data_IF_366426953583
#
_entry.id   IF_366426953583
#
_cell.length_a   1.000
_cell.length_b   1.000
_cell.length_c   1.000
_cell.angle_alpha   90.00
_cell.angle_beta   90.00
_cell.angle_gamma   90.00
#
_symmetry.space_group_name_H-M   'P 1'
#
loop_
_entity.id
_entity.type
_entity.pdbx_description
1 polymer ?
#
# COMPACT_ATOMS: atom_id res chain seq x y z
N UNK A 1 79.50 -33.80 -1.98
CA UNK A 1 78.98 -32.73 -1.66
C UNK A 1 78.17 -31.66 -2.60
N UNK A 2 77.68 -32.53 -3.70
CA UNK A 2 76.91 -31.83 -4.81
C UNK A 2 75.30 -32.39 -4.84
N UNK A 3 75.15 -33.62 -4.14
CA UNK A 3 73.67 -33.94 -4.03
C UNK A 3 72.86 -33.10 -2.82
N UNK A 4 73.11 -32.11 -2.17
CA UNK A 4 73.26 -31.81 -1.12
C UNK A 4 71.92 -30.63 -1.41
N UNK A 5 72.93 -29.78 -2.43
CA UNK A 5 72.55 -28.23 -3.01
C UNK A 5 71.20 -28.70 -3.93
N UNK A 6 71.40 -30.22 -4.98
CA UNK A 6 70.19 -29.94 -5.74
C UNK A 6 68.98 -30.14 -5.30
N UNK A 7 69.35 -30.91 -4.12
CA UNK A 7 67.83 -31.10 -3.02
C UNK A 7 67.62 -30.23 -2.46
N UNK A 8 67.85 -29.46 -2.28
CA UNK A 8 67.62 -27.68 -1.51
C UNK A 8 67.15 -26.95 -2.41
N UNK A 9 67.42 -26.96 -3.93
CA UNK A 9 67.27 -25.88 -4.75
C UNK A 9 65.51 -26.82 -5.47
N UNK A 10 65.17 -27.98 -4.95
CA UNK A 10 63.66 -28.43 -5.65
C UNK A 10 63.05 -28.59 -4.14
N UNK A 11 63.27 -28.74 -2.93
CA UNK A 11 62.49 -28.02 -1.56
C UNK A 11 62.18 -26.67 -1.89
N UNK A 12 63.24 -25.37 -2.11
CA UNK A 12 63.19 -24.18 -2.86
C UNK A 12 61.97 -24.06 -4.01
N UNK A 13 62.27 -24.35 -4.77
CA UNK A 13 60.93 -24.58 -5.84
C UNK A 13 59.56 -24.83 -5.19
N UNK A 14 59.84 -26.13 -4.47
CA UNK A 14 58.72 -26.45 -4.19
C UNK A 14 57.92 -25.11 -3.27
N UNK A 15 58.62 -24.53 -2.15
CA UNK A 15 58.20 -23.80 -1.33
C UNK A 15 57.83 -22.33 -1.83
N UNK A 16 58.03 -21.69 -3.19
CA UNK A 16 57.40 -21.10 -4.29
C UNK A 16 56.12 -21.17 -4.88
N UNK A 17 56.10 -22.85 -4.91
CA UNK A 17 54.62 -23.25 -5.82
C UNK A 17 53.86 -23.22 -4.86
N UNK A 18 54.06 -23.39 -3.13
CA UNK A 18 53.42 -23.69 -2.32
C UNK A 18 53.09 -22.02 -1.77
N UNK A 19 53.70 -20.81 -1.76
CA UNK A 19 53.21 -19.53 -1.45
C UNK A 19 52.23 -19.08 -2.59
N UNK A 20 52.74 -19.23 -3.98
CA UNK A 20 51.85 -18.96 -4.95
C UNK A 20 50.20 -19.36 -4.87
N UNK A 21 50.16 -20.67 -4.24
CA UNK A 21 48.85 -21.28 -3.97
C UNK A 21 48.31 -20.81 -2.93
N UNK A 22 49.04 -20.62 -1.71
CA UNK A 22 48.75 -19.87 -0.89
C UNK A 22 47.90 -18.27 -0.95
N UNK A 23 48.70 -17.82 -1.85
CA UNK A 23 48.14 -16.38 -2.22
C UNK A 23 46.89 -16.38 -3.22
N UNK A 24 46.89 -17.47 -3.81
CA UNK A 24 46.12 -17.96 -4.54
C UNK A 24 44.44 -18.06 -3.80
N UNK A 25 44.38 -18.80 -3.14
CA UNK A 25 43.62 -19.11 -2.29
C UNK A 25 43.33 -18.12 -1.39
N UNK A 26 43.99 -16.84 -0.83
CA UNK A 26 43.23 -15.71 -0.20
C UNK A 26 42.49 -15.03 -0.85
N UNK A 27 43.09 -14.64 -2.13
CA UNK A 27 42.46 -14.21 -3.12
C UNK A 27 41.09 -14.42 -3.30
N UNK A 28 40.89 -15.88 -3.37
CA UNK A 28 39.34 -16.41 -3.65
C UNK A 28 38.49 -16.45 -2.57
N UNK A 29 39.26 -16.75 -1.71
CA UNK A 29 38.28 -16.74 -0.06
C UNK A 29 38.14 -14.72 0.10
N UNK A 30 38.99 -14.33 -0.20
CA UNK A 30 38.09 -12.76 0.03
C UNK A 30 37.06 -12.14 -1.24
N UNK A 31 36.92 -12.36 -2.53
CA UNK A 31 36.11 -12.27 -3.02
C UNK A 31 34.81 -13.49 -2.71
N UNK A 32 34.94 -14.12 -2.49
CA UNK A 32 33.67 -15.29 -1.60
C UNK A 32 33.07 -14.68 -0.52
N UNK A 33 33.90 -14.07 0.49
CA UNK A 33 33.55 -12.98 1.49
C UNK A 33 33.21 -11.65 0.94
N UNK A 34 33.32 -11.40 0.33
CA UNK A 34 32.80 -10.11 -0.59
C UNK A 34 31.26 -10.23 -1.04
N UNK A 35 31.34 -11.32 -1.79
CA UNK A 35 29.71 -11.46 -2.31
C UNK A 35 29.17 -12.39 -0.99
N UNK A 36 29.23 -13.24 -0.43
CA UNK A 36 28.31 -13.13 1.06
C UNK A 36 28.12 -12.25 1.60
N UNK A 37 28.87 -11.20 2.12
CA UNK A 37 28.70 -10.02 2.54
C UNK A 37 27.46 -9.15 1.90
N UNK A 38 27.49 -8.72 0.78
CA UNK A 38 26.84 -8.03 -0.34
C UNK A 38 25.43 -9.09 -0.19
N UNK A 39 25.42 -10.12 -0.56
CA UNK A 39 24.08 -11.21 -0.64
C UNK A 39 23.46 -10.55 0.65
N UNK A 40 24.26 -11.40 1.87
CA UNK A 40 23.83 -10.90 3.45
C UNK A 40 23.29 -9.23 4.06
N UNK A 41 23.72 -8.51 3.07
CA UNK A 41 23.17 -6.98 3.45
C UNK A 41 21.97 -6.60 2.04
N UNK A 42 22.02 -7.28 0.97
CA UNK A 42 20.84 -7.26 0.39
C UNK A 42 20.23 -7.92 1.04
N UNK A 43 19.60 -8.94 1.36
CA UNK A 43 18.92 -9.83 2.13
C UNK A 43 18.26 -9.47 3.18
N UNK A 44 19.05 -8.36 3.99
CA UNK A 44 18.65 -7.92 5.21
C UNK A 44 18.33 -6.59 4.98
N UNK A 45 18.10 -5.37 3.67
CA UNK A 45 17.58 -4.61 3.13
C UNK A 45 16.57 -5.05 3.11
N UNK A 46 16.46 -6.11 1.77
CA UNK A 46 15.18 -6.24 1.20
C UNK A 46 13.93 -6.54 2.57
N UNK A 47 14.84 -7.34 3.64
CA UNK A 47 13.94 -7.42 4.42
C UNK A 47 13.27 -6.54 5.34
N UNK A 48 13.92 -5.45 5.72
CA UNK A 48 13.46 -4.29 6.49
C UNK A 48 12.66 -3.82 5.42
N UNK A 49 12.81 -3.90 4.06
CA UNK A 49 11.84 -2.79 3.34
C UNK A 49 10.22 -3.98 3.38
N UNK A 50 10.27 -4.86 3.16
CA UNK A 50 9.08 -5.54 2.31
C UNK A 50 8.63 -5.70 4.50
N UNK A 51 9.27 -5.60 5.61
CA UNK A 51 8.97 -5.85 6.76
C UNK A 51 7.94 -4.45 6.93
N UNK A 52 8.58 -3.15 6.77
CA UNK A 52 8.15 -1.63 6.34
C UNK A 52 6.57 -1.63 6.06
N UNK A 53 7.17 -2.34 4.57
CA UNK A 53 5.68 -2.16 3.78
C UNK A 53 5.04 -3.31 4.30
N UNK A 54 5.09 -4.10 4.88
CA UNK A 54 3.92 -4.67 5.36
C UNK A 54 3.34 -4.25 6.54
N UNK A 55 4.30 -3.17 7.21
CA UNK A 55 3.42 -2.60 8.38
C UNK A 55 2.86 -1.91 8.00
N UNK A 56 3.10 -1.33 6.97
CA UNK A 56 2.40 0.43 6.36
C UNK A 56 1.17 -0.41 5.72
N UNK A 57 0.75 -1.18 4.88
CA UNK A 57 -0.30 -2.09 4.32
C UNK A 57 -1.56 -2.38 5.30
N UNK A 58 -0.84 -2.91 6.58
CA UNK A 58 -1.06 -2.95 7.64
C UNK A 58 -2.28 -1.99 8.41
N UNK A 59 -1.06 -0.91 8.89
CA UNK A 59 -1.43 0.09 9.63
C UNK A 59 -2.21 0.92 8.40
N UNK A 60 -1.78 1.08 7.30
CA UNK A 60 -2.46 2.35 6.69
C UNK A 60 -3.74 2.27 5.83
N UNK A 61 -4.43 1.50 6.39
CA UNK A 61 -5.79 1.32 5.92
C UNK A 61 -7.03 2.64 6.20
N UNK A 62 -7.84 2.90 6.00
CA UNK A 62 -8.61 3.78 5.92
C UNK A 62 -10.15 2.80 6.95
N UNK A 63 -10.66 3.14 8.21
CA UNK A 63 -12.06 2.46 8.27
C UNK A 63 -13.00 3.28 8.49
N UNK A 64 -13.91 3.19 7.70
CA UNK A 64 -15.30 3.47 7.31
C UNK A 64 -16.41 3.25 8.62
N UNK A 65 -16.42 4.18 8.89
CA UNK A 65 -17.22 4.72 10.33
C UNK A 65 -18.61 4.68 10.17
N UNK A 66 -19.35 5.62 9.19
CA UNK A 66 -20.77 5.62 9.26
C UNK A 66 -21.06 6.36 7.60
N UNK A 67 -21.87 6.12 6.61
CA UNK A 67 -22.48 6.45 5.54
C UNK A 67 -23.59 6.90 5.43
N UNK A 68 -24.12 7.82 5.06
CA UNK A 68 -25.17 9.16 4.80
C UNK A 68 -25.65 8.98 3.03
N UNK A 69 -26.45 9.17 2.78
CA UNK A 69 -27.18 9.98 1.59
C UNK A 69 -27.02 11.44 2.08
N UNK A 70 -25.99 12.53 0.95
CA UNK A 70 -25.79 13.66 1.48
C UNK A 70 -26.63 14.49 0.19
N UNK A 71 -26.77 14.01 -1.23
CA UNK A 71 -27.10 14.57 -2.11
C UNK A 71 -28.28 13.39 -2.65
N UNK A 72 -29.04 13.11 -2.87
CA UNK A 72 -30.06 11.39 -3.30
C UNK A 72 -29.85 11.48 -4.83
N UNK A 73 -29.18 12.34 -5.75
CA UNK A 73 -29.21 12.48 -7.15
C UNK A 73 -27.25 12.17 -7.51
N UNK A 74 -26.58 12.66 -6.12
CA UNK A 74 -25.20 12.83 -6.72
C UNK A 74 -24.50 12.20 -5.75
N UNK A 75 -24.34 12.24 -4.22
CA UNK A 75 -23.23 12.02 -3.78
C UNK A 75 -23.61 11.73 -1.90
N UNK A 76 -22.64 10.64 -1.61
CA UNK A 76 -22.68 10.22 -0.38
C UNK A 76 -21.97 11.04 0.78
N UNK A 77 -21.96 11.06 1.74
CA UNK A 77 -21.17 12.05 3.08
C UNK A 77 -20.83 10.41 3.54
N UNK A 78 -19.31 10.26 3.89
CA UNK A 78 -18.72 9.41 4.45
C UNK A 78 -17.93 9.96 5.56
N UNK A 79 -18.24 9.40 7.13
CA UNK A 79 -17.46 9.59 7.74
C UNK A 79 -16.18 8.23 8.03
N UNK A 80 -14.88 8.41 8.00
CA UNK A 80 -14.17 7.40 8.05
C UNK A 80 -12.91 8.09 8.71
N UNK A 81 -12.25 7.28 9.54
CA UNK A 81 -10.82 7.29 10.10
C UNK A 81 -9.76 6.40 9.83
N UNK A 82 -8.39 7.68 10.10
CA UNK A 82 -6.68 6.41 10.03
C UNK A 82 -6.73 6.02 11.04
N UNK A 83 -6.43 4.70 10.47
CA UNK A 83 -6.11 3.62 11.38
C UNK A 83 -4.53 3.91 12.33
N UNK A 84 -5.29 3.94 13.50
CA UNK A 84 -3.82 4.68 14.77
C UNK A 84 -2.70 3.80 14.37
N UNK A 85 -1.65 4.76 14.29
CA UNK A 85 -0.37 4.61 13.71
C UNK A 85 -0.20 4.68 12.49
N UNK A 86 -0.63 4.56 11.50
CA UNK A 86 -1.09 4.95 10.14
C UNK A 86 0.30 6.05 10.30
N UNK A 87 0.70 6.36 8.66
CA UNK A 87 1.89 7.10 8.13
C UNK A 87 0.52 8.11 8.47
N UNK A 88 1.05 9.73 7.80
CA UNK A 88 0.15 10.37 6.87
C UNK A 88 0.24 10.20 5.76
N UNK A 89 -1.23 10.47 5.33
CA UNK A 89 -1.75 9.87 4.06
C UNK A 89 -1.98 11.11 3.28
N UNK A 90 -1.80 11.01 1.90
CA UNK A 90 -1.83 12.25 0.95
C UNK A 90 -3.68 11.90 0.47
N UNK A 91 -4.66 12.48 0.44
CA UNK A 91 -5.38 13.02 -0.11
C UNK A 91 -5.40 12.16 -1.26
N UNK A 92 -4.69 12.66 -2.40
CA UNK A 92 -5.02 12.00 -3.51
C UNK A 92 -3.95 11.03 -4.15
N UNK A 93 -3.50 10.12 -3.12
CA UNK A 93 -3.35 9.14 -3.30
C UNK A 93 -4.11 7.95 -2.63
N UNK A 94 -5.30 8.54 -1.88
CA UNK A 94 -6.44 7.41 -1.77
C UNK A 94 -7.77 7.91 -2.79
N UNK A 95 -8.00 6.91 -3.42
CA UNK A 95 -9.13 6.49 -4.06
C UNK A 95 -10.26 5.60 -3.70
N UNK A 96 -11.47 5.77 -3.87
CA UNK A 96 -12.24 4.88 -3.75
C UNK A 96 -12.89 4.66 -5.16
N UNK A 97 -13.80 3.49 -5.45
CA UNK A 97 -14.58 2.81 -6.59
C UNK A 97 -16.15 2.63 -5.93
N UNK A 98 -17.06 3.16 -6.45
CA UNK A 98 -18.22 2.42 -6.10
C UNK A 98 -18.92 1.65 -7.46
N UNK A 99 -19.51 0.54 -7.26
CA UNK A 99 -20.05 -0.59 -8.23
C UNK A 99 -21.41 -0.34 -7.90
N UNK A 100 -22.28 -0.69 -8.91
CA UNK A 100 -23.70 -0.53 -8.33
C UNK A 100 -24.88 -0.89 -9.76
N UNK A 101 -25.71 -1.11 -9.43
CA UNK A 101 -26.53 -1.35 -11.05
C UNK A 101 -27.37 -0.80 -10.82
N UNK A 102 -27.91 0.18 -11.92
CA UNK A 102 -29.13 1.13 -11.71
C UNK A 102 -30.13 0.55 -12.18
N UNK A 103 -31.35 0.69 -11.47
CA UNK A 103 -32.76 0.42 -10.98
C UNK A 103 -33.55 0.34 -12.42
N UNK A 104 -33.31 1.79 -13.00
CA UNK A 104 -33.74 2.30 -14.28
C UNK A 104 -33.39 0.99 -15.27
N UNK A 105 -32.25 1.04 -15.56
CA UNK A 105 -31.69 0.44 -16.96
C UNK A 105 -31.18 -0.64 -16.77
N UNK A 106 -31.13 -1.68 -15.61
CA UNK A 106 -30.47 -2.54 -15.22
C UNK A 106 -29.25 -2.91 -15.68
N UNK A 107 -28.42 -1.72 -15.85
CA UNK A 107 -26.84 -1.66 -16.23
C UNK A 107 -25.75 -1.92 -14.78
N UNK A 108 -24.77 -2.95 -15.25
CA UNK A 108 -24.00 -1.96 -13.81
C UNK A 108 -22.81 -0.91 -14.52
N UNK A 109 -23.13 0.08 -13.53
CA UNK A 109 -22.10 1.29 -13.17
C UNK A 109 -21.44 0.80 -12.43
N UNK A 110 -20.04 2.08 -12.70
CA UNK A 110 -18.76 2.32 -12.30
C UNK A 110 -18.58 3.54 -12.08
N UNK A 111 -18.18 3.95 -10.97
CA UNK A 111 -17.56 5.33 -10.80
C UNK A 111 -16.39 5.18 -9.69
N UNK A 112 -15.35 5.89 -9.96
CA UNK A 112 -14.46 6.23 -9.06
C UNK A 112 -13.68 7.71 -9.37
N UNK A 113 -13.24 8.22 -7.73
CA UNK A 113 -12.64 9.29 -7.79
C UNK A 113 -11.66 9.57 -6.79
N UNK A 114 -11.03 10.31 -6.52
CA UNK A 114 -9.92 10.47 -4.94
C UNK A 114 -10.62 11.24 -3.95
N UNK A 115 -9.72 11.52 -3.24
CA UNK A 115 -10.21 11.94 -1.54
C UNK A 115 -10.15 13.48 -1.38
N UNK A 116 -9.63 13.95 -2.89
CA UNK A 116 -9.06 15.22 -2.59
C UNK A 116 -10.61 16.49 -2.39
N UNK A 117 -11.55 16.17 -1.84
CA UNK A 117 -12.77 16.48 -1.64
C UNK A 117 -12.96 16.51 -0.34
N UNK A 118 -12.36 15.80 0.83
CA UNK A 118 -12.32 15.25 2.37
C UNK A 118 -12.04 16.95 2.77
N UNK A 119 -12.65 16.51 3.95
CA UNK A 119 -12.99 17.32 5.24
C UNK A 119 -12.52 16.90 6.35
N UNK A 120 -12.20 18.25 7.46
CA UNK A 120 -12.55 18.17 8.66
C UNK A 120 -14.05 17.60 8.94
N UNK A 121 -14.27 17.44 10.47
CA UNK A 121 -15.50 16.90 10.66
C UNK A 121 -16.96 18.36 10.47
N UNK A 122 -15.91 19.40 11.24
CA UNK A 122 -16.47 20.83 10.49
C UNK A 122 -16.48 21.25 9.37
N UNK A 123 -16.95 20.43 8.58
CA UNK A 123 -16.56 20.65 7.00
C UNK A 123 -15.70 21.63 6.70
N UNK A 124 -14.15 21.76 7.13
CA UNK A 124 -13.19 22.66 7.05
C UNK A 124 -12.59 22.08 5.99
N UNK A 125 -12.41 22.46 4.87
CA UNK A 125 -11.42 22.21 3.92
C UNK A 125 -9.97 21.34 4.56
N UNK A 126 -9.31 20.26 4.07
CA UNK A 126 -8.34 20.17 4.70
C UNK A 126 -7.02 21.15 4.09
N UNK A 127 -6.42 21.34 5.02
CA UNK A 127 -5.17 22.08 5.11
C UNK A 127 -3.94 21.34 5.50
N UNK A 128 -3.99 19.98 5.84
CA UNK A 128 -2.58 19.26 5.88
C UNK A 128 -3.45 17.88 5.38
N UNK A 129 -2.71 16.82 4.84
CA UNK A 129 -2.70 15.25 4.85
C UNK A 129 -3.92 14.71 6.07
N UNK A 130 -4.28 13.54 5.63
CA UNK A 130 -4.81 12.96 6.60
C UNK A 130 -3.63 12.50 7.84
N UNK A 131 -4.24 13.07 8.88
CA UNK A 131 -3.05 12.38 9.72
C UNK A 131 -3.73 10.91 10.76
N UNK A 132 -2.89 10.67 11.29
CA UNK A 132 -3.20 8.63 12.43
C UNK A 132 -4.11 8.97 13.46
N UNK A 133 -5.21 8.99 13.44
CA UNK A 133 -6.15 8.32 14.34
C UNK A 133 -7.13 9.67 14.22
N UNK A 134 -7.40 10.52 13.26
CA UNK A 134 -8.00 11.71 13.00
C UNK A 134 -9.70 10.57 12.33
N UNK A 135 -10.68 11.53 12.81
CA UNK A 135 -12.13 11.22 11.82
C UNK A 135 -11.78 12.35 10.92
N UNK A 136 -12.16 11.80 9.50
CA UNK A 136 -12.70 12.96 8.73
C UNK A 136 -14.10 12.36 7.99
N UNK A 137 -14.06 13.65 7.16
CA UNK A 137 -15.59 13.30 6.19
C UNK A 137 -15.29 13.70 5.11
N UNK A 138 -15.91 13.29 3.96
CA UNK A 138 -15.83 13.09 2.52
C UNK A 138 -16.99 13.04 1.96
N UNK A 139 -17.26 13.92 1.15
CA UNK A 139 -18.52 13.82 -0.23
C UNK A 139 -17.73 13.49 -1.41
N UNK A 140 -18.27 11.65 -1.31
CA UNK A 140 -18.24 10.75 -2.51
C UNK A 140 -18.95 11.39 -3.61
N UNK A 141 -18.25 11.67 -4.74
CA UNK A 141 -19.44 11.89 -6.05
C UNK A 141 -19.46 10.34 -6.72
N UNK A 142 -20.85 9.93 -6.54
CA UNK A 142 -21.53 8.68 -7.06
C UNK A 142 -21.69 8.88 -8.31
N UNK A 143 -21.24 10.18 -9.45
CA UNK A 143 -21.86 10.52 -10.89
C UNK A 143 -21.08 10.71 -11.74
N UNK A 144 -19.28 10.42 -11.04
CA UNK A 144 -18.28 10.51 -11.76
C UNK A 144 -18.31 9.07 -12.49
N UNK A 145 -18.41 9.44 -14.03
CA UNK A 145 -18.18 8.73 -14.92
C UNK A 145 -19.42 7.30 -15.21
N UNK A 146 -20.41 7.26 -13.98
CA UNK A 146 -21.11 6.05 -14.14
C UNK A 146 -22.37 6.99 -12.97
N UNK A 147 -23.44 6.22 -12.35
CA UNK A 147 -24.33 6.70 -11.38
C UNK A 147 -24.95 5.85 -10.54
N UNK A 148 -23.98 5.74 -9.39
CA UNK A 148 -24.11 5.40 -8.33
C UNK A 148 -24.89 5.38 -6.97
N UNK A 149 -25.69 7.28 -7.49
CA UNK A 149 -26.32 7.97 -6.58
C UNK A 149 -27.67 7.04 -6.28
N UNK A 150 -28.11 7.33 -4.36
CA UNK A 150 -29.44 6.63 -4.44
C UNK A 150 -30.47 6.50 -5.17
N UNK A 151 -30.49 7.54 -5.64
CA UNK A 151 -32.13 7.89 -6.67
C UNK A 151 -31.87 6.85 -7.87
N UNK A 152 -30.83 6.47 -8.83
CA UNK A 152 -30.48 5.43 -9.26
C UNK A 152 -30.44 4.40 -8.52
N UNK A 153 -29.67 4.09 -7.99
CA UNK A 153 -29.55 2.43 -7.50
C UNK A 153 -31.10 1.89 -6.76
N UNK A 154 -31.98 2.56 -6.32
CA UNK A 154 -33.21 2.34 -5.68
C UNK A 154 -33.37 1.79 -4.42
N UNK A 155 -34.18 1.88 -3.76
CA UNK A 155 -34.63 1.14 -2.47
C UNK A 155 -34.51 0.03 -2.60
N UNK A 156 -33.77 -0.89 -0.99
CA UNK A 156 -33.55 -2.61 -1.00
C UNK A 156 -32.02 -3.02 -2.46
N UNK A 157 -32.20 -2.19 -2.62
CA UNK A 157 -30.20 -1.99 -4.02
C UNK A 157 -29.10 -1.77 -2.93
N UNK A 158 -28.26 -2.78 -3.04
CA UNK A 158 -26.83 -2.38 -2.69
C UNK A 158 -25.74 -2.07 -3.79
N UNK A 159 -24.77 -0.44 -3.31
CA UNK A 159 -23.25 -0.70 -3.77
C UNK A 159 -22.59 -0.83 -3.15
N UNK A 160 -21.54 -1.11 -3.69
CA UNK A 160 -19.77 -1.95 -3.18
C UNK A 160 -19.06 -0.97 -3.40
N UNK A 161 -18.43 -0.06 -2.37
CA UNK A 161 -17.76 0.42 -1.79
C UNK A 161 -16.42 0.02 -2.08
N UNK A 162 -15.67 0.31 -2.68
CA UNK A 162 -14.13 0.12 -2.23
C UNK A 162 -13.23 1.21 -2.04
N UNK A 163 -12.46 1.29 -0.56
CA UNK A 163 -11.27 2.45 -0.59
C UNK A 163 -9.89 1.89 -1.00
N UNK A 164 -9.34 2.60 -1.29
CA UNK A 164 -7.64 1.78 -1.78
C UNK A 164 -6.77 2.94 -1.41
N UNK A 165 -5.68 3.00 -0.64
CA UNK A 165 -4.58 3.60 0.35
C UNK A 165 -3.52 3.43 -0.55
N UNK A 166 -2.81 4.30 -1.51
CA UNK A 166 -1.13 3.78 -1.96
C UNK A 166 -0.24 3.69 -0.74
N UNK A 167 0.34 2.07 -0.89
CA UNK A 167 0.84 1.64 0.14
C UNK A 167 0.40 1.70 1.79
N UNK A 168 -1.03 1.24 1.17
CA UNK A 168 -1.85 1.22 2.81
C UNK A 168 -2.75 0.33 1.74
N UNK A 169 -3.53 -0.01 3.17
CA UNK A 169 -5.27 -1.26 3.05
C UNK A 169 -5.76 -0.49 1.87
N UNK A 170 -6.38 -1.96 1.73
CA UNK A 170 -8.10 -1.49 0.99
C UNK A 170 -9.14 -1.52 2.35
N UNK A 171 -9.75 -1.10 2.02
CA UNK A 171 -11.07 -1.34 2.61
C UNK A 171 -12.34 -1.51 2.04
N UNK A 172 -13.42 -2.80 1.98
CA UNK A 172 -14.35 -3.21 1.30
C UNK A 172 -15.68 -2.64 2.26
N UNK A 173 -16.33 -2.34 1.92
CA UNK A 173 -17.88 -1.59 2.31
C UNK A 173 -19.19 -2.27 1.36
N UNK A 174 -20.43 -2.36 1.94
CA UNK A 174 -21.38 -2.49 1.35
C UNK A 174 -22.32 -1.26 1.80
N UNK A 175 -22.95 -0.46 0.61
CA UNK A 175 -23.85 0.26 0.88
C UNK A 175 -25.38 -0.29 0.53
N UNK A 176 -26.19 -0.50 1.68
CA UNK A 176 -27.56 -0.63 1.74
C UNK A 176 -28.45 0.26 1.91
N UNK A 177 -29.25 0.59 0.55
CA UNK A 177 -30.06 1.07 0.27
C UNK A 177 -31.79 1.16 0.71
N UNK A 178 -31.80 1.89 1.85
CA UNK A 178 -33.30 2.05 2.64
C UNK A 178 -34.08 2.72 2.14
N UNK A 179 -33.68 4.20 2.41
CA UNK A 179 -34.12 5.20 2.13
C UNK A 179 -33.07 6.34 1.04
N UNK A 180 -34.00 6.64 -0.01
CA UNK A 180 -32.90 7.78 -0.78
C UNK A 180 -33.03 8.99 -0.29
N UNK A 181 -34.01 9.59 0.61
CA UNK A 181 -34.15 10.62 1.19
C UNK A 181 -32.36 11.06 1.87
N UNK A 182 -32.25 12.63 1.24
CA UNK A 182 -31.01 13.36 2.31
C UNK A 182 -30.74 12.77 3.61
N UNK A 183 -30.06 12.23 4.30
CA UNK A 183 -29.97 12.14 5.67
C UNK A 183 -29.90 10.68 5.94
N UNK A 184 -30.50 9.50 5.14
CA UNK A 184 -30.34 8.15 5.11
C UNK A 184 -29.57 7.24 5.65
N UNK A 185 -29.14 6.46 6.67
CA UNK A 185 -28.14 6.20 6.69
C UNK A 185 -28.21 4.62 5.66
N UNK A 186 -26.86 4.48 5.25
CA UNK A 186 -26.62 3.44 4.37
C UNK A 186 -25.54 2.32 5.01
N UNK A 187 -24.72 2.39 6.25
CA UNK A 187 -24.27 1.65 6.63
C UNK A 187 -24.47 2.02 8.02
#
# INVERSE_FOLDING_TARGET
MKNNSIKNDEIGSIGIGAMIVFIALILVAAVASAVIIQTGEKLQQNAQQTGSETQQEISGKITVTSVFVWDNTASYLVYFETAPGSNIIDETTVQYQMTCEDDATNTYQYVSDDFTTATEFDETALTNNLEPGIAYAIQMDATAGGDCSATSVGINSQVTLWIHVENGGSTYETLSITDTSRGAQVI
#
